data_IF_140023573458
#
_entry.id   IF_140023573458
#
_cell.length_a   1.000
_cell.length_b   1.000
_cell.length_c   1.000
_cell.angle_alpha   90.00
_cell.angle_beta   90.00
_cell.angle_gamma   90.00
#
_symmetry.space_group_name_H-M   'P 1'
#
loop_
_entity.id
_entity.type
_entity.pdbx_description
1 polymer ?
#
# COMPACT_ATOMS: atom_id res chain seq x y z
N UNK A 1 63.85 16.72 51.67
CA UNK A 1 63.28 17.54 50.99
C UNK A 1 63.88 17.46 49.18
N UNK A 2 62.94 16.78 48.46
CA UNK A 2 62.99 17.25 46.84
C UNK A 2 62.35 16.58 45.87
N UNK A 3 60.88 16.81 45.04
CA UNK A 3 59.85 16.73 44.94
C UNK A 3 59.42 16.56 43.39
N UNK A 4 58.51 15.28 43.62
CA UNK A 4 57.71 15.42 41.96
C UNK A 4 57.90 14.89 40.92
N UNK A 5 57.63 14.04 40.43
CA UNK A 5 56.96 13.73 39.36
C UNK A 5 55.90 12.79 38.56
N UNK A 6 55.17 12.86 39.05
CA UNK A 6 53.87 11.81 38.94
C UNK A 6 53.17 12.30 37.38
N UNK A 7 53.76 11.42 36.64
CA UNK A 7 53.05 11.18 35.25
C UNK A 7 51.97 10.39 34.80
N UNK A 8 50.50 10.86 35.29
CA UNK A 8 49.36 10.60 35.12
C UNK A 8 48.61 10.56 33.83
N UNK A 9 48.68 9.55 32.87
CA UNK A 9 48.70 9.22 31.52
C UNK A 9 47.39 9.29 31.42
N UNK A 10 46.49 10.10 31.49
CA UNK A 10 44.90 10.35 30.82
C UNK A 10 44.70 9.95 29.42
N UNK A 11 44.42 8.34 29.44
CA UNK A 11 43.90 8.17 28.17
C UNK A 11 42.64 8.65 27.87
N UNK A 12 42.62 9.22 26.97
CA UNK A 12 41.16 9.65 26.15
C UNK A 12 40.71 8.89 25.36
N UNK A 13 40.25 7.72 25.81
CA UNK A 13 39.18 7.02 24.80
C UNK A 13 38.22 7.59 24.48
N UNK A 14 38.33 8.06 23.17
CA UNK A 14 37.34 9.10 22.66
C UNK A 14 36.05 7.46 21.80
N UNK A 15 35.33 6.92 23.03
CA UNK A 15 34.01 6.29 22.31
C UNK A 15 33.37 7.33 21.27
N UNK A 16 33.51 6.79 20.02
CA UNK A 16 33.26 6.95 19.09
C UNK A 16 31.68 6.52 18.68
N UNK A 17 30.51 6.86 19.57
CA UNK A 17 29.27 7.10 19.51
C UNK A 17 28.76 6.74 18.12
N UNK A 18 28.66 5.77 17.40
CA UNK A 18 28.28 5.36 16.23
C UNK A 18 26.60 6.13 16.51
N UNK A 19 26.47 7.28 15.99
CA UNK A 19 24.96 7.43 15.63
C UNK A 19 24.73 6.85 14.65
N UNK A 20 23.81 5.70 14.81
CA UNK A 20 22.78 5.30 14.01
C UNK A 20 22.09 6.46 13.78
N UNK A 21 22.05 7.12 12.76
CA UNK A 21 20.85 7.38 12.33
C UNK A 21 19.51 6.84 11.75
N UNK A 22 18.89 6.83 12.75
CA UNK A 22 18.03 6.54 12.94
C UNK A 22 16.82 6.80 11.61
N UNK A 23 16.46 5.71 10.67
CA UNK A 23 16.06 6.09 9.57
C UNK A 23 14.75 6.86 9.94
N UNK A 24 14.55 8.00 9.54
CA UNK A 24 13.22 8.97 9.60
C UNK A 24 11.98 8.39 9.39
N UNK A 25 11.18 8.37 10.22
CA UNK A 25 9.97 7.33 10.21
C UNK A 25 9.51 7.89 9.07
N UNK A 26 9.05 7.10 8.27
CA UNK A 26 8.34 7.42 6.74
C UNK A 26 7.05 8.20 6.73
N UNK A 27 7.25 9.39 6.20
CA UNK A 27 6.21 10.40 6.03
C UNK A 27 5.13 9.82 5.80
N UNK A 28 4.76 8.72 5.33
CA UNK A 28 3.47 8.18 4.50
C UNK A 28 3.37 7.10 5.30
N UNK A 29 1.94 6.49 5.86
CA UNK A 29 1.32 5.41 5.95
C UNK A 29 1.28 4.54 4.56
N UNK A 30 0.90 3.29 4.91
CA UNK A 30 1.10 1.80 4.16
C UNK A 30 -0.55 2.35 3.44
N UNK A 31 -1.60 2.74 3.93
CA UNK A 31 -2.50 2.90 3.28
C UNK A 31 -2.48 4.17 2.36
N UNK A 32 -1.80 5.18 2.73
CA UNK A 32 -1.64 6.75 1.47
C UNK A 32 -0.68 6.06 0.30
N UNK A 33 0.01 5.26 0.97
CA UNK A 33 1.30 4.76 -0.64
C UNK A 33 0.35 3.46 -1.47
N UNK A 34 -0.84 3.17 -0.92
CA UNK A 34 -1.98 2.04 -1.64
C UNK A 34 -2.87 3.32 -2.33
N UNK A 35 -3.15 4.26 -1.95
CA UNK A 35 -3.93 5.60 -2.47
C UNK A 35 -3.13 6.22 -3.68
N UNK A 36 -1.71 6.66 -3.60
CA UNK A 36 -0.75 7.58 -4.34
C UNK A 36 -0.91 5.87 -5.47
N UNK A 37 -0.99 4.65 -5.66
CA UNK A 37 -1.07 3.89 -6.40
C UNK A 37 -1.92 3.93 -7.26
N UNK A 38 -3.20 3.90 -6.66
CA UNK A 38 -4.21 3.93 -7.51
C UNK A 38 -4.30 4.88 -8.72
N UNK A 39 -3.97 6.47 -7.47
CA UNK A 39 -3.88 7.86 -8.74
C UNK A 39 -3.05 7.58 -9.82
N UNK A 40 -1.72 6.85 -9.25
CA UNK A 40 -0.33 6.66 -10.63
C UNK A 40 -1.39 5.92 -11.37
N UNK A 41 -1.79 4.60 -11.27
CA UNK A 41 -2.46 3.63 -12.60
C UNK A 41 -3.05 4.84 -13.06
N UNK A 42 -4.15 5.47 -13.15
CA UNK A 42 -4.72 6.19 -13.97
C UNK A 42 -4.29 6.70 -14.32
N UNK A 43 -3.29 8.10 -14.00
CA UNK A 43 -2.03 8.94 -14.87
C UNK A 43 -1.28 7.62 -15.63
N UNK A 44 -0.46 7.10 -15.38
CA UNK A 44 -0.13 6.29 -16.35
C UNK A 44 -0.96 5.82 -17.30
N UNK A 45 -2.12 5.75 -17.22
CA UNK A 45 -2.97 4.55 -18.55
C UNK A 45 -3.50 6.09 -19.32
N UNK A 46 -3.41 7.21 -18.55
CA UNK A 46 -3.84 8.46 -19.48
C UNK A 46 -2.88 8.88 -19.95
N UNK A 47 -1.86 8.67 -19.38
CA UNK A 47 -0.67 9.03 -20.43
C UNK A 47 0.35 7.89 -21.39
N UNK A 48 -0.98 6.96 -21.54
CA UNK A 48 -0.52 5.68 -22.37
C UNK A 48 1.11 5.29 -22.45
N UNK A 49 1.23 4.86 -20.60
CA UNK A 49 2.52 4.50 -20.24
C UNK A 49 2.73 2.96 -20.75
N UNK A 50 1.19 2.83 -19.72
CA UNK A 50 0.66 1.14 -19.17
C UNK A 50 -0.75 1.14 -20.95
N UNK A 51 -0.91 -0.09 -20.09
CA UNK A 51 -2.17 -0.74 -20.68
C UNK A 51 -3.27 -0.17 -19.78
N UNK A 52 -4.75 -0.17 -20.94
CA UNK A 52 -5.81 0.71 -19.91
C UNK A 52 -6.53 -0.48 -19.20
N UNK A 53 -6.12 -2.27 -19.50
CA UNK A 53 -6.46 -2.94 -18.85
C UNK A 53 -6.59 -2.80 -17.01
N UNK A 54 -5.01 -2.11 -16.59
CA UNK A 54 -4.57 -1.64 -14.88
C UNK A 54 -6.33 -1.06 -14.63
N UNK A 55 -6.51 -0.03 -15.85
CA UNK A 55 -8.24 0.56 -14.57
C UNK A 55 -9.12 -0.41 -14.78
N UNK A 56 -9.47 -1.27 -15.79
CA UNK A 56 -10.71 -2.10 -15.52
C UNK A 56 -9.88 -3.85 -14.86
N UNK A 57 -9.26 -4.19 -15.16
CA UNK A 57 -9.21 -5.58 -14.28
C UNK A 57 -8.08 -5.59 -12.85
N UNK A 58 -7.54 -4.79 -12.37
CA UNK A 58 -7.14 -4.39 -11.38
C UNK A 58 -8.25 -5.37 -10.37
N UNK A 59 -7.58 -6.32 -9.76
CA UNK A 59 -8.21 -7.44 -8.93
C UNK A 59 -7.21 -7.11 -7.20
N UNK A 60 -6.13 -6.83 -7.46
CA UNK A 60 -5.42 -6.72 -5.62
C UNK A 60 -4.08 -5.70 -6.07
N UNK A 61 -3.56 -4.73 -4.72
CA UNK A 61 -2.94 -4.22 -4.34
C UNK A 61 -2.09 -4.83 -3.23
N UNK A 62 -1.23 -5.57 -3.22
CA UNK A 62 0.05 -5.21 -2.52
C UNK A 62 0.99 -4.54 -1.88
N UNK A 63 0.79 -3.94 -0.59
CA UNK A 63 1.95 -3.00 -0.29
C UNK A 63 2.90 -3.99 0.72
N UNK A 64 4.03 -3.51 0.43
CA UNK A 64 5.12 -4.01 0.44
C UNK A 64 6.22 -2.69 1.40
N UNK A 65 7.47 -2.95 2.40
CA UNK A 65 8.43 -2.04 2.48
C UNK A 65 9.57 -3.17 1.92
N UNK A 66 10.06 -2.03 1.74
CA UNK A 66 11.47 -2.36 0.40
C UNK A 66 12.52 -1.53 1.82
N UNK A 67 13.38 -3.10 2.35
CA UNK A 67 14.24 -2.40 3.42
C UNK A 67 15.78 -2.40 2.75
N UNK A 68 16.69 -1.86 2.78
CA UNK A 68 17.92 -1.73 2.53
C UNK A 68 18.41 -1.33 1.45
N UNK A 69 17.76 -0.28 0.51
CA UNK A 69 17.29 0.09 -0.82
C UNK A 69 17.03 1.97 -0.54
N UNK A 70 17.67 2.87 0.12
CA UNK A 70 17.24 3.78 -0.27
C UNK A 70 17.54 4.52 -1.42
N UNK A 71 16.87 5.40 -1.83
CA UNK A 71 15.88 6.11 -1.12
C UNK A 71 14.07 5.48 -0.77
N UNK A 72 14.39 4.17 -1.93
CA UNK A 72 12.95 2.97 -2.09
C UNK A 72 12.83 2.84 -0.67
N UNK A 73 11.36 3.21 -0.18
CA UNK A 73 10.70 2.39 1.04
C UNK A 73 9.40 1.74 1.14
N UNK A 74 8.87 2.08 -0.43
CA UNK A 74 7.42 1.38 -0.25
C UNK A 74 7.58 0.68 -1.66
N UNK A 75 6.69 -0.32 -1.73
CA UNK A 75 6.85 -1.15 -2.80
C UNK A 75 5.36 -1.38 -2.99
N UNK A 76 4.59 -0.92 -3.77
CA UNK A 76 3.22 -1.54 -4.23
C UNK A 76 3.08 -2.22 -5.68
N UNK A 77 2.26 -3.63 -5.37
CA UNK A 77 2.38 -4.04 -6.52
C UNK A 77 0.86 -4.07 -6.52
N UNK A 78 -0.09 -3.62 -8.38
CA UNK A 78 -1.29 -3.83 -8.50
C UNK A 78 -1.22 -5.27 -9.58
N UNK A 79 -2.18 -5.99 -9.08
CA UNK A 79 -1.73 -7.26 -10.03
C UNK A 79 -3.35 -7.12 -10.90
N UNK A 80 -3.65 -7.87 -11.92
CA UNK A 80 -4.92 -7.88 -13.04
C UNK A 80 -5.36 -9.43 -12.43
N UNK A 81 -7.22 -9.45 -12.67
CA UNK A 81 -7.46 -10.77 -12.75
C UNK A 81 -6.68 -11.19 -14.34
N UNK A 82 -7.28 -12.81 -14.14
CA UNK A 82 -6.61 -13.26 -15.86
C UNK A 82 -7.29 -12.92 -16.47
N UNK A 83 -7.44 -12.33 -17.73
CA UNK A 83 -8.35 -11.90 -18.85
C UNK A 83 -8.95 -13.49 -19.62
N UNK A 84 -9.74 -13.16 -20.26
CA UNK A 84 -10.28 -14.07 -20.99
C UNK A 84 -9.57 -14.28 -22.38
N UNK A 85 -8.80 -13.78 -22.71
CA UNK A 85 -7.83 -13.56 -23.98
C UNK A 85 -6.90 -12.69 -23.36
N UNK A 86 -5.29 -13.13 -24.07
CA UNK A 86 -4.20 -12.41 -23.64
C UNK A 86 -3.46 -13.24 -22.09
N UNK A 87 -2.44 -12.50 -21.91
CA UNK A 87 -1.36 -12.45 -20.38
C UNK A 87 -1.86 -11.55 -19.13
N UNK A 88 -2.43 -11.93 -18.08
CA UNK A 88 -2.60 -10.82 -16.85
C UNK A 88 -1.20 -10.21 -16.46
N UNK A 89 -1.38 -8.66 -16.24
CA UNK A 89 -0.30 -8.17 -16.05
C UNK A 89 -0.20 -7.91 -14.59
N UNK A 90 0.51 -7.52 -13.91
CA UNK A 90 1.39 -6.62 -12.67
C UNK A 90 1.98 -5.66 -13.00
N UNK A 91 1.71 -4.76 -11.93
CA UNK A 91 2.78 -3.56 -12.24
C UNK A 91 3.10 -3.65 -10.51
N UNK A 92 4.44 -2.97 -10.62
CA UNK A 92 5.33 -2.62 -8.97
C UNK A 92 4.79 -1.14 -9.67
N UNK A 93 4.79 -0.31 -8.54
CA UNK A 93 5.34 0.94 -8.22
C UNK A 93 5.95 1.00 -6.83
N UNK A 94 7.46 1.82 -7.30
CA UNK A 94 8.49 2.16 -5.64
C UNK A 94 8.02 3.56 -5.35
N UNK A 95 7.79 3.84 -4.20
CA UNK A 95 7.78 4.92 -3.50
C UNK A 95 8.96 5.16 -2.39
N UNK A 96 9.52 6.34 -2.38
CA UNK A 96 10.25 6.67 -0.91
C UNK A 96 9.47 6.65 -0.08
N UNK A 97 9.80 6.96 1.24
CA UNK A 97 9.12 7.16 2.40
C UNK A 97 8.51 8.37 2.33
N UNK A 98 8.17 9.45 1.74
CA UNK A 98 7.46 10.53 1.55
C UNK A 98 6.28 10.12 0.76
N UNK A 99 6.12 9.52 -0.35
CA UNK A 99 5.38 9.11 -1.17
C UNK A 99 5.83 9.42 -2.47
N UNK A 100 6.96 9.66 -2.86
CA UNK A 100 7.44 10.44 -3.73
C UNK A 100 7.61 8.76 -4.89
N UNK A 101 6.65 8.65 -6.13
CA UNK A 101 7.41 7.93 -6.80
C UNK A 101 8.76 8.09 -7.64
N UNK A 102 8.96 6.46 -7.28
CA UNK A 102 10.69 6.64 -7.88
C UNK A 102 10.56 5.77 -9.67
N UNK A 103 10.07 4.74 -9.41
CA UNK A 103 9.63 4.00 -10.75
C UNK A 103 8.35 3.13 -10.75
N UNK A 104 8.26 2.64 -11.56
CA UNK A 104 7.46 1.51 -12.09
C UNK A 104 7.91 0.23 -13.09
N UNK A 105 7.46 -0.62 -12.86
CA UNK A 105 7.48 -1.69 -13.74
C UNK A 105 6.51 -2.87 -14.05
N UNK A 106 6.08 -2.83 -15.33
CA UNK A 106 4.91 -4.00 -15.64
C UNK A 106 5.49 -5.45 -16.21
N UNK A 107 4.92 -6.84 -15.13
CA UNK A 107 5.29 -7.62 -15.11
C UNK A 107 4.62 -8.34 -15.48
N UNK A 108 4.95 -9.54 -16.26
CA UNK A 108 3.59 -10.72 -16.47
C UNK A 108 3.23 -11.29 -15.10
N UNK A 109 1.97 -11.87 -15.30
CA UNK A 109 1.82 -12.31 -14.33
C UNK A 109 0.30 -11.98 -13.92
N UNK A 110 -0.31 -12.12 -12.59
CA UNK A 110 -1.78 -11.54 -12.29
C UNK A 110 -2.33 -12.15 -10.63
N UNK A 111 -3.22 -12.29 -10.47
CA UNK A 111 -4.13 -13.03 -9.33
C UNK A 111 -5.36 -13.69 -10.16
N UNK A 112 -5.40 -14.91 -9.65
CA UNK A 112 -6.16 -16.14 -9.92
C UNK A 112 -7.77 -15.36 -9.37
N UNK A 113 -8.53 -15.55 -10.67
CA UNK A 113 -9.87 -14.95 -10.52
C UNK A 113 -10.20 -14.73 -11.82
N UNK A 114 -11.85 -14.75 -11.70
CA UNK A 114 -12.88 -14.01 -12.69
C UNK A 114 -12.36 -12.50 -13.36
N UNK A 115 -12.17 -12.34 -14.67
CA UNK A 115 -12.71 -11.02 -14.84
C UNK A 115 -14.23 -10.45 -14.44
N UNK A 116 -14.19 -9.71 -13.53
CA UNK A 116 -15.43 -8.91 -12.52
C UNK A 116 -16.36 -8.35 -13.98
N UNK A 117 -15.88 -7.79 -14.86
CA UNK A 117 -16.73 -6.89 -15.73
C UNK A 117 -17.50 -5.72 -15.12
N UNK A 118 -16.32 -4.93 -14.43
CA UNK A 118 -16.93 -3.66 -13.58
C UNK A 118 -17.50 -2.57 -14.61
N UNK A 119 -18.86 -2.44 -14.35
CA UNK A 119 -19.83 -1.65 -14.71
C UNK A 119 -20.29 -0.32 -13.40
N UNK A 120 -20.26 0.84 -14.08
CA UNK A 120 -19.89 2.20 -13.43
C UNK A 120 -18.45 2.89 -13.56
N UNK A 121 -18.06 2.82 -12.43
CA UNK A 121 -16.92 3.07 -12.44
C UNK A 121 -15.62 1.86 -12.68
N UNK A 122 -14.64 2.53 -12.53
CA UNK A 122 -13.28 1.08 -12.86
C UNK A 122 -13.21 0.88 -11.92
N UNK A 123 -12.54 -0.35 -11.89
CA UNK A 123 -11.86 -1.19 -11.03
C UNK A 123 -10.96 -0.69 -9.82
N UNK A 124 -9.95 0.10 -10.46
CA UNK A 124 -8.71 1.18 -9.64
C UNK A 124 -9.92 2.23 -8.35
N UNK A 125 -10.31 2.85 -9.21
CA UNK A 125 -11.37 3.89 -9.05
C UNK A 125 -12.69 3.16 -7.59
N UNK A 126 -12.82 1.59 -7.63
CA UNK A 126 -13.50 1.29 -6.76
C UNK A 126 -12.60 0.81 -5.42
N UNK A 127 -11.45 0.12 -5.77
CA UNK A 127 -10.02 0.23 -4.89
C UNK A 127 -10.18 1.38 -3.97
N UNK A 128 -9.73 2.48 -4.57
CA UNK A 128 -9.43 4.18 -4.08
C UNK A 128 -10.73 4.14 -2.89
N UNK A 129 -11.92 4.13 -3.57
CA UNK A 129 -12.74 4.50 -2.74
C UNK A 129 -13.32 3.46 -1.58
N UNK A 130 -13.11 2.50 -1.59
CA UNK A 130 -13.00 1.76 -0.58
C UNK A 130 -11.90 1.87 0.48
N UNK A 131 -11.08 2.39 -0.40
CA UNK A 131 -9.49 3.13 0.61
C UNK A 131 -9.71 3.91 1.23
N UNK A 132 -10.68 5.11 0.99
CA UNK A 132 -10.86 6.55 1.41
C UNK A 132 -11.78 6.16 3.09
N UNK A 133 -12.53 5.02 3.17
CA UNK A 133 -13.09 4.69 4.79
C UNK A 133 -11.62 4.48 5.96
N UNK A 134 -10.80 3.62 5.27
CA UNK A 134 -9.58 3.52 6.12
C UNK A 134 -8.75 4.74 6.21
N UNK A 135 -8.34 5.42 4.91
CA UNK A 135 -7.92 6.82 4.88
C UNK A 135 -8.28 7.61 5.55
N UNK A 136 -9.61 8.43 6.24
CA UNK A 136 -10.97 8.67 7.26
C UNK A 136 -10.71 8.78 8.39
N UNK A 137 -11.48 7.38 8.61
CA UNK A 137 -11.60 6.83 9.94
C UNK A 137 -9.83 5.89 10.46
N UNK A 138 -9.32 5.83 9.80
CA UNK A 138 -7.88 5.39 10.51
C UNK A 138 -6.71 5.74 11.59
N UNK A 139 -6.82 7.07 11.72
CA UNK A 139 -6.59 8.17 12.88
C UNK A 139 -7.44 8.14 14.31
N UNK A 140 -8.10 7.32 14.10
CA UNK A 140 -9.43 8.27 14.68
C UNK A 140 -10.00 6.46 15.69
N UNK A 141 -10.18 6.07 14.52
CA UNK A 141 -10.68 4.43 15.34
C UNK A 141 -9.87 3.64 15.54
N UNK A 142 -9.41 2.84 16.51
CA UNK A 142 -8.44 1.69 16.89
C UNK A 142 -8.52 1.03 16.21
N UNK A 143 -9.78 0.21 15.70
CA UNK A 143 -10.12 -1.01 14.94
C UNK A 143 -9.80 -1.13 13.76
N UNK A 144 -10.02 0.30 13.09
CA UNK A 144 -9.32 0.59 11.86
C UNK A 144 -8.21 0.92 11.59
N UNK A 145 -7.42 1.36 12.39
CA UNK A 145 -6.04 2.07 12.76
C UNK A 145 -4.97 0.67 12.12
N UNK A 146 -5.03 -0.52 12.44
CA UNK A 146 -4.24 -1.12 11.70
C UNK A 146 -4.21 -1.67 10.01
N UNK A 147 -5.54 -1.23 9.52
CA UNK A 147 -5.11 -1.24 8.26
C UNK A 147 -5.07 -0.14 7.80
N UNK A 148 -4.63 1.13 8.62
CA UNK A 148 -4.59 2.33 7.97
C UNK A 148 -2.40 2.45 8.07
N UNK A 149 -1.89 2.15 9.32
CA UNK A 149 -0.52 1.85 9.36
C UNK A 149 -0.06 0.60 8.63
N UNK A 150 -0.54 -0.44 8.90
CA UNK A 150 -0.02 -1.90 8.68
C UNK A 150 -0.80 -2.56 7.49
N UNK A 151 -1.66 -1.73 6.58
CA UNK A 151 -1.75 -2.57 5.07
C UNK A 151 -0.92 -3.29 4.47
N UNK A 152 -1.61 -4.67 4.23
CA UNK A 152 -0.74 -5.65 3.59
C UNK A 152 -0.91 -5.93 2.33
N UNK A 153 -2.83 -5.56 1.73
CA UNK A 153 -3.63 -6.57 0.99
C UNK A 153 -4.34 -5.37 0.73
N UNK A 154 -5.09 -4.82 -0.47
CA UNK A 154 -6.39 -4.69 -0.90
C UNK A 154 -6.55 -5.71 -1.62
N UNK A 155 -7.69 -6.49 -1.94
CA UNK A 155 -8.76 -7.58 -3.07
C UNK A 155 -10.08 -6.43 -3.27
N UNK A 156 -10.43 -6.60 -4.49
CA UNK A 156 -11.37 -6.40 -4.74
C UNK A 156 -12.14 -7.48 -5.48
N UNK A 157 -13.59 -7.80 -5.30
CA UNK A 157 -14.49 -8.60 -5.01
C UNK A 157 -16.06 -8.13 -5.80
N UNK A 158 -16.62 -8.98 -6.48
CA UNK A 158 -17.98 -8.32 -6.73
C UNK A 158 -18.64 -8.81 -5.70
N UNK A 159 -19.63 -8.81 -4.87
CA UNK A 159 -20.02 -9.32 -4.27
C UNK A 159 -22.02 -8.93 -4.50
N UNK A 160 -23.08 -9.58 -3.19
CA UNK A 160 -24.07 -9.14 -3.25
C UNK A 160 -24.50 -8.26 -1.94
N UNK A 161 -25.45 -7.26 -1.33
CA UNK A 161 -25.66 -6.59 -0.16
C UNK A 161 -26.84 -6.32 -0.19
N UNK A 162 -27.74 -7.23 0.19
CA UNK A 162 -29.55 -6.64 0.25
C UNK A 162 -29.60 -6.59 -0.79
N UNK A 163 -29.71 -8.18 -1.20
CA UNK A 163 -29.83 -7.88 -2.98
C UNK A 163 -29.28 -6.73 -3.83
N UNK A 164 -28.41 -5.81 -4.04
CA UNK A 164 -27.64 -5.29 -4.93
C UNK A 164 -26.45 -5.71 -5.11
N UNK A 165 -25.59 -5.99 -5.81
CA UNK A 165 -24.87 -6.26 -6.64
C UNK A 165 -23.90 -5.02 -5.92
N UNK A 166 -22.93 -4.97 -5.56
CA UNK A 166 -21.60 -4.38 -4.85
C UNK A 166 -20.13 -4.55 -5.29
N UNK A 167 -19.22 -3.74 -5.28
CA UNK A 167 -18.05 -4.31 -4.80
C UNK A 167 -17.58 -3.91 -3.58
N UNK A 168 -16.76 -5.08 -3.44
CA UNK A 168 -16.20 -5.16 -2.00
C UNK A 168 -14.85 -5.39 -1.83
N UNK A 169 -14.26 -4.34 -1.45
CA UNK A 169 -12.64 -4.39 -1.29
C UNK A 169 -12.41 -4.72 0.62
N UNK A 170 -11.44 -5.98 0.77
CA UNK A 170 -11.07 -6.69 1.34
C UNK A 170 -9.86 -5.93 1.75
N UNK A 171 -9.43 -5.87 2.95
CA UNK A 171 -8.36 -5.06 3.43
C UNK A 171 -7.16 -6.02 4.13
N UNK A 172 -6.20 -6.13 4.51
CA UNK A 172 -5.74 -7.37 6.00
C UNK A 172 -4.53 -6.51 5.54
N UNK A 173 -3.98 -6.20 7.32
CA UNK A 173 -2.92 -5.60 8.23
C UNK A 173 -2.27 -6.61 8.45
N UNK A 174 -0.46 -6.65 8.57
CA UNK A 174 0.44 -7.17 9.37
C UNK A 174 0.54 -7.14 10.63
N UNK A 175 -0.54 -6.32 11.52
CA UNK A 175 -0.38 -5.95 12.66
C UNK A 175 -1.48 -7.10 13.81
N UNK A 176 -1.89 -7.72 13.15
CA UNK A 176 -4.05 -8.21 13.37
C UNK A 176 -3.93 -9.83 12.29
N UNK A 177 -4.68 -10.52 12.61
CA UNK A 177 -5.39 -11.09 11.64
C UNK A 177 -6.80 -10.84 11.09
N UNK A 178 -6.75 -9.94 11.48
CA UNK A 178 -8.16 -9.51 11.04
C UNK A 178 -8.56 -8.63 9.11
N UNK A 179 -9.70 -8.83 8.89
CA UNK A 179 -9.82 -8.41 7.75
C UNK A 179 -11.31 -7.40 7.99
N UNK A 180 -10.82 -6.29 7.11
CA UNK A 180 -11.64 -5.31 7.22
C UNK A 180 -12.08 -5.49 5.39
N UNK A 181 -13.41 -5.38 5.55
CA UNK A 181 -13.91 -5.34 4.27
C UNK A 181 -15.00 -3.91 4.38
N UNK A 182 -15.39 -3.53 3.02
CA UNK A 182 -15.71 -1.86 2.90
C UNK A 182 -16.69 -2.22 1.36
N UNK A 183 -17.54 -2.08 1.50
CA UNK A 183 -18.90 -2.06 0.76
C UNK A 183 -19.10 -0.90 0.18
N UNK A 184 -18.93 -0.72 -1.31
CA UNK A 184 -19.15 0.62 -2.24
C UNK A 184 -20.04 -0.07 -3.24
N UNK A 185 -20.75 0.97 -3.33
CA UNK A 185 -21.44 0.70 -4.88
C UNK A 185 -20.93 0.86 -6.18
N UNK A 186 -21.47 0.25 -7.11
CA UNK A 186 -21.17 0.43 -8.75
C UNK A 186 -20.86 1.67 -8.91
N UNK A 187 -21.10 2.75 -8.53
CA UNK A 187 -20.69 4.40 -8.80
C UNK A 187 -19.76 4.81 -7.72
N UNK A 188 -18.95 4.39 -7.04
CA UNK A 188 -17.85 4.41 -5.82
C UNK A 188 -18.35 4.79 -4.54
N UNK A 189 -19.70 5.13 -4.36
CA UNK A 189 -20.14 5.61 -3.30
C UNK A 189 -20.16 4.51 -2.24
N UNK A 190 -19.79 4.84 -0.81
CA UNK A 190 -19.87 4.28 0.05
C UNK A 190 -21.32 3.42 0.78
N UNK A 191 -20.88 2.40 1.38
CA UNK A 191 -22.73 1.80 1.66
C UNK A 191 -22.15 1.23 2.88
N UNK A 192 -21.06 0.31 3.40
CA UNK A 192 -20.85 0.00 4.91
C UNK A 192 -19.28 -0.82 4.43
N UNK A 193 -19.15 -1.06 6.29
CA UNK A 193 -17.76 -1.49 6.66
C UNK A 193 -17.92 -2.46 7.76
N UNK A 194 -17.77 -3.61 7.63
CA UNK A 194 -17.25 -4.53 8.77
C UNK A 194 -15.71 -5.24 9.20
N UNK A 195 -15.63 -5.32 10.04
CA UNK A 195 -14.56 -6.53 10.58
C UNK A 195 -14.82 -8.26 10.69
N UNK A 196 -14.11 -8.60 10.47
CA UNK A 196 -13.92 -10.32 10.66
C UNK A 196 -12.61 -10.59 10.88
N UNK A 197 -12.80 -11.90 11.93
CA UNK A 197 -11.87 -12.42 12.21
C UNK A 197 -11.43 -13.54 11.68
#
# INVERSE_FOLDING_TARGET
MKSKLLALAIGILAASQMTFAQEAAPGIVKAKAAELTAHRVDRLVSLNKIDSSFLTKAAKMEVTVVQNQAPAYYKVRVSQTQPASGEALQMDVVYDGNGKPLSYTVLPGGSAGPDEGWTGVDAITLMENGLHYVLENGEKDANVRPFYTALTTITLTKGQLNGKTIARTQMKSSENALTLNVYVNLDGSFVSSEIIK
#
